data_IF_045750426061
#
_entry.id   IF_045750426061
#
_cell.length_a   1.000
_cell.length_b   1.000
_cell.length_c   1.000
_cell.angle_alpha   90.00
_cell.angle_beta   90.00
_cell.angle_gamma   90.00
#
_symmetry.space_group_name_H-M   'P 1'
#
loop_
_entity.id
_entity.type
_entity.pdbx_description
1 polymer ?
#
# COMPACT_ATOMS: atom_id res chain seq x y z
N UNK A 1 5.06 -12.55 13.46
CA UNK A 1 3.57 -12.27 12.91
C UNK A 1 3.26 -11.46 12.95
N UNK A 2 2.42 -10.57 11.82
CA UNK A 2 1.94 -8.95 11.71
C UNK A 2 0.32 -9.08 11.30
N UNK A 3 0.04 -8.28 11.90
CA UNK A 3 -1.20 -7.96 11.45
C UNK A 3 -1.64 -6.55 11.03
N UNK A 4 -2.94 -6.55 10.05
CA UNK A 4 -3.28 -5.16 9.76
C UNK A 4 -4.33 -5.32 10.31
N UNK A 5 -4.83 -4.14 11.46
CA UNK A 5 -5.73 -3.63 11.30
C UNK A 5 -6.89 -2.28 11.22
N UNK A 6 -5.68 -1.72 10.36
CA UNK A 6 -6.57 -0.23 9.58
C UNK A 6 -6.04 -0.38 8.09
N UNK A 7 -6.40 -1.77 7.60
CA UNK A 7 -6.14 -1.72 5.88
C UNK A 7 -7.88 -1.56 5.23
N UNK A 8 -7.98 -0.27 4.45
CA UNK A 8 -8.88 -0.21 3.77
C UNK A 8 -9.36 -0.72 2.29
N UNK A 9 -9.84 -1.28 2.57
CA UNK A 9 -10.58 -1.36 0.93
C UNK A 9 -10.38 -0.53 0.37
N UNK A 10 -10.17 0.10 -0.99
CA UNK A 10 -10.20 0.77 -1.45
C UNK A 10 -11.45 1.17 -2.42
N UNK A 11 -11.84 0.60 -2.55
CA UNK A 11 -13.43 -0.09 -3.03
C UNK A 11 -14.56 -0.32 -1.26
N UNK A 12 -15.17 0.90 -1.42
CA UNK A 12 -16.72 1.68 -0.48
C UNK A 12 -15.89 1.89 0.54
N UNK A 13 -15.52 2.90 0.36
CA UNK A 13 -15.06 3.54 1.95
C UNK A 13 -16.68 3.76 3.12
N UNK A 14 -17.40 3.64 2.74
CA UNK A 14 -18.51 4.16 3.32
C UNK A 14 -18.95 5.22 3.96
N UNK A 15 -18.42 6.14 2.97
CA UNK A 15 -18.45 7.84 3.30
C UNK A 15 -19.95 7.94 2.26
N UNK A 16 -20.51 8.77 3.24
CA UNK A 16 -21.84 9.17 2.79
C UNK A 16 -21.14 10.81 2.15
N UNK A 17 -21.26 10.88 0.86
CA UNK A 17 -20.92 12.17 -0.18
C UNK A 17 -22.24 12.92 -0.48
N UNK A 18 -23.31 12.42 -0.06
CA UNK A 18 -24.75 13.34 -0.68
C UNK A 18 -25.08 12.96 -2.26
N UNK A 19 -26.16 13.72 -2.02
CA UNK A 19 -26.28 13.70 -3.68
C UNK A 19 -25.57 14.38 -4.63
N UNK A 20 -24.97 14.13 -5.77
CA UNK A 20 -24.40 14.48 -6.66
C UNK A 20 -24.70 14.17 -8.08
N UNK A 21 -26.12 14.25 -8.05
CA UNK A 21 -27.29 14.06 -9.68
C UNK A 21 -26.81 15.39 -10.45
N UNK A 22 -26.86 16.39 -9.75
CA UNK A 22 -26.52 17.71 -10.46
C UNK A 22 -24.85 17.88 -11.12
N UNK A 23 -24.24 17.25 -10.34
CA UNK A 23 -22.47 17.20 -10.98
C UNK A 23 -22.34 16.24 -11.99
N UNK A 24 -22.87 15.33 -11.97
CA UNK A 24 -23.12 14.05 -13.29
C UNK A 24 -23.90 14.86 -14.14
N UNK A 25 -24.71 15.20 -14.18
CA UNK A 25 -26.06 15.96 -15.05
C UNK A 25 -24.97 17.20 -15.99
N UNK A 26 -24.28 17.77 -14.97
CA UNK A 26 -23.35 19.01 -16.04
C UNK A 26 -21.86 18.10 -16.34
N UNK A 27 -21.85 17.07 -15.98
CA UNK A 27 -20.59 16.83 -17.06
C UNK A 27 -21.03 16.06 -17.82
N UNK A 28 -22.23 15.59 -18.15
CA UNK A 28 -22.60 14.95 -19.43
C UNK A 28 -22.94 16.10 -20.34
N UNK A 29 -23.99 17.28 -19.78
CA UNK A 29 -24.04 18.52 -20.55
C UNK A 29 -23.24 19.02 -21.54
N UNK A 30 -22.09 19.02 -20.57
CA UNK A 30 -20.76 19.50 -21.14
C UNK A 30 -20.10 18.87 -22.19
N UNK A 31 -20.07 17.52 -21.64
CA UNK A 31 -20.05 16.48 -22.84
C UNK A 31 -18.36 15.82 -22.20
N UNK A 32 -17.84 16.21 -21.00
CA UNK A 32 -15.91 16.47 -20.94
C UNK A 32 -15.75 15.10 -21.03
N UNK A 33 -14.12 15.20 -20.70
CA UNK A 33 -13.54 13.78 -21.45
C UNK A 33 -13.41 13.24 -19.97
N UNK A 34 -13.10 11.53 -19.79
CA UNK A 34 -12.66 10.92 -19.08
C UNK A 34 -11.68 11.62 -18.16
N UNK A 35 -11.80 10.58 -16.94
CA UNK A 35 -10.62 11.07 -15.91
C UNK A 35 -9.13 10.12 -16.63
N UNK A 36 -9.30 9.36 -17.23
CA UNK A 36 -8.21 8.36 -17.76
C UNK A 36 -7.88 8.95 -18.98
N UNK A 37 -8.39 10.10 -19.94
CA UNK A 37 -7.82 11.13 -21.17
C UNK A 37 -7.30 11.90 -20.12
N UNK A 38 -7.71 12.87 -19.02
CA UNK A 38 -6.92 13.68 -18.20
C UNK A 38 -5.48 12.95 -17.38
N UNK A 39 -5.35 11.80 -17.19
CA UNK A 39 -4.10 11.45 -16.59
C UNK A 39 -3.38 10.82 -17.92
N UNK A 40 -3.92 10.81 -19.06
CA UNK A 40 -3.09 10.64 -20.13
C UNK A 40 -2.68 11.51 -21.07
N UNK A 41 -3.06 12.57 -20.76
CA UNK A 41 -3.18 13.90 -21.76
C UNK A 41 -2.65 14.97 -21.34
N UNK A 42 -3.14 15.26 -19.96
CA UNK A 42 -3.14 16.49 -18.73
C UNK A 42 -1.93 16.30 -17.71
N UNK A 43 -1.94 14.87 -17.28
CA UNK A 43 -1.35 14.62 -16.14
C UNK A 43 -0.40 13.29 -15.92
N UNK A 44 0.36 13.10 -16.95
CA UNK A 44 1.23 11.82 -17.37
C UNK A 44 1.99 11.65 -16.42
N UNK A 45 2.47 12.68 -15.61
CA UNK A 45 3.83 12.28 -14.68
C UNK A 45 3.10 11.54 -13.41
N UNK A 46 1.34 11.13 -12.91
CA UNK A 46 0.80 11.14 -12.08
C UNK A 46 0.91 9.26 -12.52
N UNK A 47 1.44 8.42 -11.48
CA UNK A 47 1.46 7.31 -11.55
C UNK A 47 0.30 6.26 -11.00
N UNK A 48 -0.89 5.31 -11.14
CA UNK A 48 -2.23 5.71 -10.92
C UNK A 48 -1.26 4.13 -10.07
N UNK A 49 -2.26 4.20 -8.73
CA UNK A 49 -1.87 2.73 -8.36
C UNK A 49 -2.92 2.35 -8.16
N UNK A 50 -2.77 1.27 -8.86
CA UNK A 50 -3.87 -0.30 -9.19
C UNK A 50 -3.64 -1.27 -8.59
N UNK A 51 -4.36 -2.18 -8.28
CA UNK A 51 -4.20 -3.37 -7.85
C UNK A 51 -3.91 -3.45 -6.43
N UNK A 52 -4.40 -2.42 -5.52
CA UNK A 52 -3.57 -2.37 -4.30
C UNK A 52 -4.90 -3.31 -3.70
N UNK A 53 -4.61 -4.22 -2.69
CA UNK A 53 -5.98 -5.17 -1.91
C UNK A 53 -5.91 -4.27 -0.73
N UNK A 54 -4.70 -3.49 -0.14
CA UNK A 54 -4.56 -3.61 1.36
C UNK A 54 -3.26 -2.58 1.05
N UNK A 55 -3.88 -1.42 2.35
CA UNK A 55 -3.43 -0.10 2.41
C UNK A 55 -3.81 0.41 3.84
N UNK A 56 -2.90 0.47 4.84
CA UNK A 56 -2.73 0.94 6.26
C UNK A 56 -1.38 0.74 7.25
N UNK A 57 -1.61 1.35 8.28
CA UNK A 57 -0.89 0.76 9.35
C UNK A 57 -0.71 -0.76 9.52
N UNK A 58 0.57 -1.56 9.57
CA UNK A 58 0.52 -3.32 10.54
C UNK A 58 0.98 -3.10 11.71
N UNK A 59 -0.02 -3.52 12.66
CA UNK A 59 0.42 -3.67 14.07
C UNK A 59 0.91 -4.99 14.08
N UNK A 60 1.55 -5.08 15.37
CA UNK A 60 1.96 -6.01 16.03
C UNK A 60 0.58 -6.85 16.72
N UNK A 61 0.38 -8.48 16.61
CA UNK A 61 -0.86 -9.38 17.41
C UNK A 61 -0.14 -9.41 18.95
N UNK A 62 0.75 -9.22 19.23
CA UNK A 62 0.76 -9.28 20.54
C UNK A 62 0.88 -7.67 21.27
N UNK A 63 1.21 -6.82 20.58
CA UNK A 63 1.12 -5.66 20.99
C UNK A 63 0.52 -4.47 20.07
N UNK A 64 -0.59 -4.23 20.20
CA UNK A 64 -1.28 -3.17 18.93
C UNK A 64 -0.32 -1.95 18.90
N UNK A 65 -0.28 -1.70 20.05
CA UNK A 65 0.43 -0.47 20.06
C UNK A 65 2.06 -0.07 19.16
N UNK A 66 2.15 -1.46 18.49
CA UNK A 66 3.53 -1.22 18.08
C UNK A 66 2.98 -1.10 16.40
N UNK A 67 3.80 -0.80 15.53
CA UNK A 67 3.70 -0.77 13.76
C UNK A 67 4.56 -1.57 13.47
N UNK A 68 4.59 -2.11 11.94
CA UNK A 68 5.85 -1.46 11.08
C UNK A 68 6.13 -0.39 10.79
N UNK A 69 7.42 -0.21 10.68
CA UNK A 69 7.59 1.13 10.46
C UNK A 69 8.91 0.74 9.26
N UNK A 70 9.18 1.89 7.88
CA UNK A 70 10.34 1.97 6.97
C UNK A 70 11.94 1.66 7.37
N UNK A 71 11.89 2.50 8.89
CA UNK A 71 12.96 2.79 9.72
C UNK A 71 13.66 4.05 9.00
N UNK A 72 14.99 4.45 9.71
CA UNK A 72 15.90 5.35 9.23
C UNK A 72 16.50 5.43 8.28
N UNK A 73 16.30 6.46 6.99
CA UNK A 73 17.56 6.12 5.91
C UNK A 73 18.55 7.14 6.46
N UNK A 74 19.61 7.19 5.83
CA UNK A 74 20.32 5.77 5.43
C UNK A 74 20.14 4.65 6.36
N UNK A 75 19.27 3.25 5.34
CA UNK A 75 18.91 2.24 6.24
C UNK A 75 17.99 1.77 5.41
N UNK A 76 17.98 -0.18 5.22
CA UNK A 76 17.09 -0.93 4.59
C UNK A 76 16.01 -1.74 5.66
N UNK A 77 16.91 -1.47 6.68
CA UNK A 77 16.13 -2.50 7.69
C UNK A 77 14.49 -2.07 8.11
N UNK A 78 13.43 -2.63 7.94
CA UNK A 78 12.49 -1.82 8.84
C UNK A 78 12.28 -2.38 9.99
N UNK A 79 11.81 -1.62 10.65
CA UNK A 79 11.62 -1.62 12.18
C UNK A 79 10.47 -1.83 12.72
N UNK A 80 10.36 -2.28 14.09
CA UNK A 80 8.69 -2.15 14.73
C UNK A 80 9.07 -1.03 15.68
N UNK A 81 7.98 -0.06 15.97
CA UNK A 81 8.03 1.27 16.23
C UNK A 81 6.81 1.58 17.01
N UNK A 82 6.60 2.67 17.81
CA UNK A 82 5.27 3.01 18.72
C UNK A 82 4.10 3.52 17.46
N UNK A 83 3.25 2.78 17.31
CA UNK A 83 2.22 3.69 16.10
C UNK A 83 2.14 4.39 16.22
N UNK A 84 1.63 5.36 14.95
CA UNK A 84 1.62 6.92 15.38
C UNK A 84 0.81 7.43 14.11
N UNK A 85 0.95 6.66 13.49
CA UNK A 85 -0.58 6.98 12.22
C UNK A 85 0.05 7.89 10.74
N UNK A 86 1.19 8.56 11.03
CA UNK A 86 1.80 9.28 9.87
C UNK A 86 2.89 8.10 9.25
N UNK A 87 3.44 8.46 7.78
CA UNK A 87 4.46 8.14 7.03
C UNK A 87 5.70 7.96 8.47
N UNK A 88 6.52 6.91 8.44
CA UNK A 88 7.15 5.89 7.04
C UNK A 88 5.77 4.60 8.04
N UNK A 89 4.63 4.73 8.53
CA UNK A 89 4.08 3.38 8.96
C UNK A 89 3.17 3.09 8.12
N UNK A 90 3.50 3.58 6.60
CA UNK A 90 2.07 2.95 5.91
C UNK A 90 2.87 1.70 5.34
N UNK A 91 1.67 0.88 5.00
CA UNK A 91 1.72 0.05 4.50
C UNK A 91 0.88 -0.21 3.26
N UNK A 92 1.48 -0.94 2.16
CA UNK A 92 0.15 -1.37 1.47
C UNK A 92 0.62 -2.90 0.64
N UNK A 93 0.05 -3.47 0.25
CA UNK A 93 0.00 -4.88 -0.25
C UNK A 93 -0.48 -4.98 -1.92
N UNK A 94 -0.14 -5.22 -3.10
CA UNK A 94 -0.50 -5.56 -4.16
C UNK A 94 -0.84 -6.75 -4.44
N UNK A 95 -1.59 -6.92 -5.49
CA UNK A 95 -2.48 -7.85 -5.28
C UNK A 95 -1.46 -9.29 -6.10
N UNK A 96 -0.52 -8.43 -7.26
CA UNK A 96 0.92 -9.21 -7.20
C UNK A 96 1.78 -9.95 -6.37
N UNK A 97 1.19 -9.88 -5.33
CA UNK A 97 2.00 -10.05 -4.30
C UNK A 97 3.22 -9.43 -3.20
N UNK A 98 3.67 -8.29 -4.02
CA UNK A 98 4.87 -6.78 -3.04
C UNK A 98 3.90 -6.46 -2.06
N UNK A 99 4.69 -6.49 -1.12
CA UNK A 99 4.49 -5.45 0.58
C UNK A 99 5.55 -4.70 0.33
N UNK A 100 4.70 -3.24 -0.03
CA UNK A 100 5.56 -2.04 0.07
C UNK A 100 5.51 -1.02 1.84
N UNK A 101 6.62 -0.67 2.24
CA UNK A 101 6.54 0.20 3.82
C UNK A 101 6.89 1.25 2.98
N UNK A 102 6.14 2.34 3.80
CA UNK A 102 6.77 3.85 4.11
C UNK A 102 5.80 4.36 2.87
N UNK A 103 5.95 5.93 1.98
CA UNK A 103 5.16 6.27 1.56
C UNK A 103 4.59 5.79 0.67
N UNK A 104 3.46 5.59 0.36
CA UNK A 104 2.36 5.79 -1.23
C UNK A 104 2.80 6.90 -2.08
N UNK A 105 3.95 6.55 -2.74
CA UNK A 105 4.30 7.67 -4.20
C UNK A 105 3.48 7.35 -5.47
N UNK A 106 2.42 8.34 -5.73
CA UNK A 106 1.80 8.28 -7.15
C UNK A 106 2.47 9.08 -7.89
N UNK A 107 4.16 8.93 -8.30
CA UNK A 107 4.74 9.32 -9.29
C UNK A 107 5.67 8.28 -10.13
N UNK A 108 5.74 8.39 -11.54
CA UNK A 108 6.15 7.56 -12.64
C UNK A 108 7.38 7.62 -12.24
N UNK A 109 7.90 8.22 -11.80
CA UNK A 109 9.56 8.17 -11.84
C UNK A 109 10.60 7.93 -10.41
N UNK A 110 9.69 7.45 -9.39
CA UNK A 110 9.83 6.99 -7.89
C UNK A 110 10.08 5.58 -7.32
N UNK A 111 10.70 4.69 -7.64
CA UNK A 111 10.90 3.70 -7.16
C UNK A 111 10.51 3.14 -5.99
N UNK A 112 9.24 2.84 -5.52
CA UNK A 112 8.89 2.57 -4.21
C UNK A 112 9.69 1.28 -3.72
N UNK A 113 9.96 1.30 -2.25
CA UNK A 113 10.50 -0.14 -1.45
C UNK A 113 9.28 -0.99 -1.45
N UNK A 114 9.57 -2.08 -1.59
CA UNK A 114 8.98 -3.50 -0.88
C UNK A 114 10.20 -3.96 -0.44
N UNK A 115 9.48 -4.58 1.08
CA UNK A 115 9.81 -5.94 1.73
C UNK A 115 10.39 -7.05 0.24
N UNK A 116 11.53 -7.73 0.66
CA UNK A 116 12.54 -8.65 0.08
C UNK A 116 13.38 -9.34 1.03
N UNK A 117 13.49 -10.62 0.60
CA UNK A 117 13.84 -11.40 1.46
C UNK A 117 15.05 -12.15 0.93
N UNK A 118 16.64 -11.52 1.11
CA UNK A 118 18.03 -11.90 0.19
C UNK A 118 18.24 -13.47 0.16
N UNK A 119 17.09 -14.28 0.60
CA UNK A 119 17.66 -15.90 1.01
C UNK A 119 18.44 -16.84 1.26
N UNK A 120 18.93 -16.08 1.85
CA UNK A 120 20.35 -16.68 3.07
C UNK A 120 20.17 -16.59 4.15
N UNK A 121 19.28 -16.67 5.00
CA UNK A 121 18.97 -16.78 6.23
C UNK A 121 19.41 -15.70 6.83
N UNK A 122 19.17 -13.88 5.76
CA UNK A 122 19.21 -13.41 6.64
C UNK A 122 17.36 -12.38 6.90
N UNK A 123 18.13 -10.96 7.85
CA UNK A 123 16.79 -10.50 8.00
C UNK A 123 16.21 -9.73 6.88
N UNK A 124 14.59 -9.69 6.42
CA UNK A 124 14.25 -8.96 5.63
C UNK A 124 14.44 -7.52 5.36
N UNK A 125 14.52 -6.90 4.17
CA UNK A 125 15.57 -5.55 4.27
C UNK A 125 14.31 -4.63 3.20
N UNK A 126 14.52 -3.47 2.83
CA UNK A 126 13.95 -2.48 2.17
C UNK A 126 14.58 -2.46 0.60
N UNK A 127 13.67 -2.83 -0.26
CA UNK A 127 14.92 -2.41 -1.66
C UNK A 127 14.24 -1.59 -2.68
N UNK A 128 14.66 -0.99 -3.48
CA UNK A 128 13.73 -0.42 -4.79
C UNK A 128 13.26 -1.62 -5.51
N UNK A 129 11.72 -2.20 -5.50
CA UNK A 129 11.36 -3.17 -6.00
C UNK A 129 11.99 -3.37 -7.59
N UNK A 130 12.17 -2.33 -8.83
CA UNK A 130 13.13 -2.80 -9.62
C UNK A 130 13.84 -2.95 -9.89
N UNK A 131 14.93 -3.28 -8.81
CA UNK A 131 16.25 -3.55 -8.25
C UNK A 131 16.05 -5.19 -7.81
N UNK A 132 14.70 -4.99 -7.09
CA UNK A 132 14.34 -6.33 -6.16
C UNK A 132 14.51 -7.50 -7.34
N UNK A 133 13.23 -7.26 -8.26
CA UNK A 133 13.16 -8.18 -9.11
C UNK A 133 14.44 -8.00 -10.23
N UNK A 134 15.21 -7.30 -10.42
CA UNK A 134 16.46 -7.62 -11.58
C UNK A 134 17.54 -8.07 -10.45
N UNK A 135 17.77 -8.27 -9.27
CA UNK A 135 18.43 -8.76 -8.66
C UNK A 135 18.51 -10.22 -8.15
N UNK A 136 17.03 -10.90 -8.15
CA UNK A 136 16.04 -11.79 -8.10
C UNK A 136 16.25 -11.72 -6.65
N UNK A 137 15.50 -11.15 -6.18
CA UNK A 137 15.72 -11.36 -4.49
C UNK A 137 14.10 -12.01 -4.19
N UNK A 138 14.04 -12.45 -2.77
CA UNK A 138 12.28 -12.82 -2.69
C UNK A 138 11.45 -11.67 -2.43
N UNK A 139 10.18 -11.15 -3.07
CA UNK A 139 9.82 -9.91 -3.33
C UNK A 139 7.96 -10.48 -2.60
N UNK A 140 7.70 -11.57 -3.08
CA UNK A 140 6.37 -11.68 -3.17
C UNK A 140 6.19 -12.05 -1.70
N UNK A 141 4.93 -12.02 -1.01
CA UNK A 141 4.66 -12.51 -0.25
C UNK A 141 3.16 -12.81 -0.25
N UNK A 142 2.52 -13.77 0.71
CA UNK A 142 1.38 -14.39 0.98
C UNK A 142 0.68 -13.98 1.69
N UNK A 143 -0.11 -12.68 1.32
CA UNK A 143 -1.36 -12.63 2.19
C UNK A 143 -2.42 -12.51 2.25
N UNK A 144 -2.63 -13.38 3.81
CA UNK A 144 -3.94 -14.48 4.07
C UNK A 144 -4.96 -13.94 4.28
N UNK A 145 -6.44 -13.95 4.22
CA UNK A 145 -7.33 -13.67 5.35
C UNK A 145 -7.27 -14.78 6.35
N UNK A 146 -7.27 -14.39 7.74
CA UNK A 146 -8.15 -15.21 8.77
C UNK A 146 -9.27 -14.54 9.11
N UNK A 147 -9.74 -15.81 9.10
CA UNK A 147 -11.40 -15.39 9.77
C UNK A 147 -10.97 -15.70 11.37
N UNK A 148 -11.16 -14.44 12.18
CA UNK A 148 -11.50 -14.47 13.43
C UNK A 148 -12.62 -14.57 13.72
N UNK A 149 -13.67 -14.97 14.54
CA UNK A 149 -14.71 -14.38 14.72
C UNK A 149 -14.92 -12.74 15.30
N UNK A 150 -15.75 -11.75 14.47
CA UNK A 150 -15.44 -10.46 15.35
C UNK A 150 -14.51 -9.60 14.63
N UNK A 151 -14.04 -9.91 13.92
CA UNK A 151 -12.65 -8.67 12.38
C UNK A 151 -11.52 -9.62 11.90
N UNK A 152 -11.86 -9.14 10.46
CA UNK A 152 -10.99 -10.11 9.67
C UNK A 152 -9.59 -9.33 9.86
N UNK A 153 -8.78 -10.51 9.97
CA UNK A 153 -7.54 -10.52 10.58
C UNK A 153 -6.78 -10.88 8.97
N UNK A 154 -5.08 -10.55 8.84
CA UNK A 154 -4.37 -11.07 7.98
C UNK A 154 -2.70 -11.28 8.33
N UNK A 155 -2.84 -12.31 7.43
CA UNK A 155 -1.12 -12.77 8.48
C UNK A 155 -0.21 -12.76 6.89
N UNK A 156 1.06 -12.31 6.93
CA UNK A 156 1.66 -12.75 6.03
C UNK A 156 3.30 -13.74 6.28
N UNK A 157 3.50 -14.95 5.30
CA UNK A 157 3.67 -15.70 5.76
C UNK A 157 5.15 -15.58 4.54
#
# INVERSE_FOLDING_TARGET
MLQTHSMFYLQNSGVDYGNISSRIALREKLKCKSFDWYLKNVYPALKPVRNIVAYGAMKNLLEESICLDQGPIPGNTPIMYGCHGYTPQNVYYRLSGELYIGPLIAEANVDDRCLTDPGRGEKPTLEPCSKAAKDGLHMYWDFKPFKSPGNQRYYIY
#
